data_IF_423857372912
#
_entry.id   IF_423857372912
#
_cell.length_a   1.000
_cell.length_b   1.000
_cell.length_c   1.000
_cell.angle_alpha   90.00
_cell.angle_beta   90.00
_cell.angle_gamma   90.00
#
_symmetry.space_group_name_H-M   'P 1'
#
loop_
_entity.id
_entity.type
_entity.pdbx_description
1 polymer ?
#
# COMPACT_ATOMS: atom_id res chain seq x y z
N UNK A 1 1.25 16.05 33.36
CA UNK A 1 1.65 16.33 31.68
C UNK A 1 2.06 14.65 31.61
N UNK A 2 1.34 14.45 30.53
CA UNK A 2 1.35 12.94 30.39
C UNK A 2 2.13 13.16 29.07
N UNK A 3 3.84 12.42 28.92
CA UNK A 3 4.60 12.34 27.96
C UNK A 3 3.60 11.60 26.65
N UNK A 4 3.10 12.43 25.58
CA UNK A 4 2.43 11.62 24.07
C UNK A 4 3.61 11.04 24.20
N UNK A 5 3.46 9.18 24.13
CA UNK A 5 4.42 8.29 23.61
C UNK A 5 4.17 8.37 21.95
N UNK A 6 5.36 9.08 21.32
CA UNK A 6 5.64 9.38 19.87
C UNK A 6 5.88 7.76 19.66
N UNK A 7 4.94 7.17 19.11
CA UNK A 7 4.87 5.58 18.26
C UNK A 7 6.25 6.10 17.09
N UNK A 8 7.49 5.60 17.38
CA UNK A 8 8.21 6.06 16.17
C UNK A 8 8.07 4.70 15.14
N UNK A 9 7.93 5.17 13.98
CA UNK A 9 8.10 4.15 12.92
C UNK A 9 9.36 2.83 12.96
N UNK A 10 9.11 1.57 13.13
CA UNK A 10 9.81 0.66 12.95
C UNK A 10 10.74 0.68 11.66
N UNK A 11 11.70 0.59 11.53
CA UNK A 11 12.38 0.71 10.00
C UNK A 11 11.47 -0.81 8.60
N UNK A 12 11.12 -1.80 9.62
CA UNK A 12 9.58 -2.25 8.61
C UNK A 12 8.63 -1.62 7.99
N UNK A 13 7.85 -0.48 9.01
CA UNK A 13 6.85 -0.02 8.83
C UNK A 13 7.15 1.07 7.43
N UNK A 14 8.27 1.45 7.33
CA UNK A 14 8.93 2.81 6.59
C UNK A 14 8.99 1.87 5.28
N UNK A 15 10.01 0.23 5.14
CA UNK A 15 9.79 -0.46 4.31
C UNK A 15 8.53 -0.28 3.16
N UNK A 16 7.51 -1.00 3.65
CA UNK A 16 5.75 -1.03 3.92
C UNK A 16 5.32 0.65 3.59
N UNK A 17 5.91 1.20 3.70
CA UNK A 17 5.28 2.74 2.92
C UNK A 17 5.98 2.86 2.02
N UNK A 18 7.21 2.51 2.11
CA UNK A 18 7.71 2.85 0.73
C UNK A 18 7.32 1.83 -0.69
N UNK A 19 6.37 0.69 -0.39
CA UNK A 19 6.69 -0.08 -1.26
C UNK A 19 5.49 0.49 -1.61
N UNK A 20 4.68 0.78 -0.57
CA UNK A 20 2.96 1.30 -1.03
C UNK A 20 2.99 2.48 -1.60
N UNK A 21 3.91 3.27 -1.43
CA UNK A 21 4.39 4.62 -2.33
C UNK A 21 4.68 4.12 -3.74
N UNK A 22 5.79 4.06 -4.02
CA UNK A 22 6.39 3.19 -5.13
C UNK A 22 4.91 2.48 -6.14
N UNK A 23 4.21 1.47 -5.43
CA UNK A 23 3.22 0.93 -6.02
C UNK A 23 1.84 2.21 -6.59
N UNK A 24 2.00 2.69 -5.91
CA UNK A 24 0.75 3.67 -5.91
C UNK A 24 1.10 4.87 -6.94
N UNK A 25 2.36 5.17 -6.74
CA UNK A 25 2.71 6.72 -7.64
C UNK A 25 2.90 5.53 -9.26
N UNK A 26 3.47 4.51 -9.30
CA UNK A 26 3.34 3.81 -10.64
C UNK A 26 1.96 3.93 -11.52
N UNK A 27 1.16 3.30 -10.48
CA UNK A 27 -0.44 3.51 -10.93
C UNK A 27 -0.99 4.63 -10.95
N UNK A 28 -0.83 5.87 -10.15
CA UNK A 28 -1.05 7.16 -10.71
C UNK A 28 -0.23 7.60 -12.20
N UNK A 29 0.49 7.34 -12.12
CA UNK A 29 1.56 7.56 -13.72
C UNK A 29 1.03 6.82 -14.77
N UNK A 30 0.35 5.58 -14.28
CA UNK A 30 -0.10 5.23 -15.71
C UNK A 30 -1.90 5.34 -15.86
N UNK A 31 -2.39 5.47 -14.26
CA UNK A 31 -3.62 5.96 -15.37
C UNK A 31 -3.48 7.37 -15.51
N UNK A 32 -2.67 8.33 -15.56
CA UNK A 32 -2.52 9.58 -15.92
C UNK A 32 -2.36 9.57 -17.19
N UNK A 33 -1.45 8.76 -17.42
CA UNK A 33 -0.89 8.92 -19.02
C UNK A 33 -1.94 7.96 -19.75
N UNK A 34 -2.44 6.76 -19.07
CA UNK A 34 -3.13 6.45 -20.16
C UNK A 34 -5.13 6.38 -20.56
N UNK A 35 -5.02 7.65 -19.20
CA UNK A 35 -6.98 7.95 -19.11
C UNK A 35 -7.72 6.24 -18.24
N UNK A 36 -6.74 5.71 -17.90
CA UNK A 36 -7.35 3.98 -16.96
C UNK A 36 -7.65 4.94 -16.14
N UNK A 37 -8.88 5.04 -15.29
CA UNK A 37 -9.66 5.64 -14.32
C UNK A 37 -9.07 4.26 -13.20
N UNK A 38 -9.15 3.30 -13.53
CA UNK A 38 -9.49 1.90 -12.21
C UNK A 38 -7.42 1.91 -12.03
N UNK A 39 -6.36 2.40 -12.71
CA UNK A 39 -5.41 2.48 -12.14
C UNK A 39 -5.36 3.76 -11.41
N UNK A 40 -6.01 5.00 -11.56
CA UNK A 40 -5.89 6.38 -10.62
C UNK A 40 -6.69 5.82 -9.26
N UNK A 41 -7.59 5.09 -9.69
CA UNK A 41 -8.26 4.48 -8.13
C UNK A 41 -6.77 3.64 -7.31
N UNK A 42 -6.58 2.86 -8.01
CA UNK A 42 -5.66 1.65 -7.10
C UNK A 42 -4.67 2.56 -7.00
N UNK A 43 -4.07 3.96 -7.41
CA UNK A 43 -2.77 4.20 -7.06
C UNK A 43 -3.16 5.20 -5.69
N UNK A 44 -4.66 6.05 -5.59
CA UNK A 44 -5.16 6.71 -4.69
C UNK A 44 -5.46 5.48 -2.96
N UNK A 45 -5.95 4.48 -3.37
CA UNK A 45 -5.98 3.52 -2.62
C UNK A 45 -4.70 3.29 -1.94
N UNK A 46 -3.91 2.93 -2.77
CA UNK A 46 -2.50 2.64 -1.58
C UNK A 46 -2.16 3.39 -1.25
N UNK A 47 -2.24 4.82 -1.11
CA UNK A 47 -1.69 6.19 -0.53
C UNK A 47 -2.65 6.47 0.30
N UNK A 48 -4.13 6.45 0.13
CA UNK A 48 -4.79 6.23 1.50
C UNK A 48 -5.08 5.26 2.40
N UNK A 49 -4.62 4.20 1.95
CA UNK A 49 -4.58 2.91 2.98
C UNK A 49 -3.39 2.89 3.62
N UNK A 50 -2.17 3.36 3.12
CA UNK A 50 -0.52 3.27 3.54
C UNK A 50 -0.60 4.67 4.83
N UNK A 51 -1.46 5.88 4.22
CA UNK A 51 -1.28 6.50 5.57
C UNK A 51 -1.98 6.57 6.64
N UNK A 52 -3.60 6.02 6.67
CA UNK A 52 -4.63 5.48 7.29
C UNK A 52 -3.54 4.31 8.00
N UNK A 53 -3.06 3.61 7.49
CA UNK A 53 -2.41 2.53 7.93
C UNK A 53 -1.31 2.39 9.56
N UNK A 54 -0.69 3.83 8.63
CA UNK A 54 1.01 4.04 9.46
C UNK A 54 1.26 5.08 9.52
N UNK A 55 0.54 6.99 9.04
CA UNK A 55 0.56 7.86 9.82
C UNK A 55 0.07 8.10 11.14
N UNK A 56 0.56 8.94 11.90
CA UNK A 56 0.35 9.35 13.29
C UNK A 56 -0.88 10.51 13.25
N UNK A 57 -2.01 10.34 12.31
CA UNK A 57 -3.06 10.78 11.98
C UNK A 57 -3.95 10.73 13.48
N UNK A 58 -4.20 11.35 14.92
CA UNK A 58 -5.55 11.14 15.40
C UNK A 58 -6.89 10.66 15.11
N UNK A 59 -7.30 11.21 14.30
CA UNK A 59 -8.86 10.82 14.24
C UNK A 59 -8.86 8.91 13.18
N UNK A 60 -7.98 8.81 13.18
CA UNK A 60 -7.55 7.36 12.35
C UNK A 60 -6.28 6.23 13.04
N UNK A 61 -6.74 6.68 14.35
CA UNK A 61 -5.71 5.60 15.34
C UNK A 61 -6.50 4.22 15.28
N UNK A 62 -7.98 4.39 15.60
CA UNK A 62 -8.80 2.93 15.70
C UNK A 62 -8.92 2.70 14.52
N UNK A 63 -8.50 2.89 13.44
CA UNK A 63 -8.81 2.31 12.13
C UNK A 63 -7.52 1.98 11.60
N UNK A 64 -6.45 2.40 11.94
CA UNK A 64 -5.03 2.07 11.80
C UNK A 64 -4.81 -0.14 11.36
N UNK A 65 -5.55 -0.76 11.91
CA UNK A 65 -5.11 -2.14 11.97
C UNK A 65 -5.91 -2.65 11.34
N UNK A 66 -7.04 -1.76 10.82
CA UNK A 66 -8.20 -2.43 9.67
C UNK A 66 -7.80 -1.44 8.01
N UNK A 67 -7.22 -0.70 8.21
CA UNK A 67 -6.60 -0.02 7.09
C UNK A 67 -5.44 -0.89 6.32
N UNK A 68 -4.39 -1.38 7.60
CA UNK A 68 -3.22 -2.69 7.01
C UNK A 68 -3.92 -3.78 6.64
N UNK A 69 -5.12 -4.41 7.04
CA UNK A 69 -5.74 -5.34 6.40
C UNK A 69 -5.88 -5.19 5.10
N UNK A 70 -6.73 -4.10 5.38
CA UNK A 70 -7.79 -3.21 4.43
C UNK A 70 -6.20 -3.67 2.65
N UNK A 71 -5.33 -2.70 3.24
CA UNK A 71 -4.14 -2.20 2.55
C UNK A 71 -3.24 -4.25 1.93
N UNK A 72 -3.41 -4.75 2.30
CA UNK A 72 -3.27 -6.31 2.58
C UNK A 72 -3.70 -7.20 1.03
N UNK A 73 -5.43 -6.52 1.84
CA UNK A 73 -6.33 -7.65 0.84
C UNK A 73 -6.25 -6.89 -0.51
N UNK A 74 -6.22 -5.30 -0.75
CA UNK A 74 -6.56 -4.48 -1.75
C UNK A 74 -5.17 -4.96 -2.66
N UNK A 75 -3.47 -4.80 -1.98
CA UNK A 75 -2.56 -5.48 -2.97
C UNK A 75 -2.46 -6.79 -3.12
N UNK A 76 -3.35 -7.84 -2.42
CA UNK A 76 -3.56 -9.24 -3.32
C UNK A 76 -4.80 -8.66 -4.42
N UNK A 77 -5.53 -8.30 -4.61
CA UNK A 77 -6.59 -7.98 -5.44
C UNK A 77 -5.95 -7.22 -6.80
N UNK A 78 -5.28 -6.52 -6.70
CA UNK A 78 -4.65 -6.04 -7.96
C UNK A 78 -2.88 -6.82 -8.32
N UNK A 79 -2.81 -7.66 -7.83
CA UNK A 79 -2.05 -8.64 -8.21
C UNK A 79 -2.84 -9.84 -8.79
N UNK A 80 -4.17 -10.08 -8.19
CA UNK A 80 -4.96 -11.18 -8.85
C UNK A 80 -5.42 -10.53 -10.37
N UNK A 81 -6.08 -9.25 -10.32
CA UNK A 81 -6.93 -8.88 -11.23
C UNK A 81 -5.91 -8.10 -12.68
N UNK A 82 -4.36 -7.78 -12.33
CA UNK A 82 -3.19 -7.88 -13.42
C UNK A 82 -2.85 -9.43 -13.83
N UNK A 83 -3.13 -10.45 -12.89
CA UNK A 83 -2.63 -11.63 -13.25
C UNK A 83 -3.65 -12.12 -14.64
N UNK A 84 -5.22 -11.92 -14.46
CA UNK A 84 -6.17 -11.67 -15.73
C UNK A 84 -6.03 -11.39 -16.46
N UNK A 85 -5.93 -9.82 -16.21
CA UNK A 85 -6.06 -8.32 -17.33
C UNK A 85 -5.16 -7.57 -17.69
N UNK A 86 -3.75 -7.88 -16.64
CA UNK A 86 -2.87 -6.79 -16.89
C UNK A 86 -1.97 -7.11 -18.07
N UNK A 87 -1.09 -6.22 -18.31
CA UNK A 87 0.10 -6.05 -19.23
C UNK A 87 1.19 -6.73 -18.92
N UNK A 88 1.89 -7.57 -19.87
CA UNK A 88 3.20 -8.51 -19.65
C UNK A 88 4.41 -7.31 -19.98
N UNK A 89 4.16 -6.05 -19.60
CA UNK A 89 5.33 -5.83 -20.06
C UNK A 89 6.69 -5.38 -19.00
N UNK A 90 7.88 -4.83 -18.92
CA UNK A 90 8.74 -4.63 -17.89
C UNK A 90 8.52 -3.76 -16.51
N UNK A 91 7.02 -2.29 -17.00
CA UNK A 91 6.64 -2.21 -16.00
C UNK A 91 5.72 -3.17 -15.01
N UNK A 92 4.81 -3.43 -15.90
CA UNK A 92 4.11 -4.51 -14.88
C UNK A 92 4.07 -5.40 -14.20
N UNK A 93 5.69 -6.05 -14.33
CA UNK A 93 6.35 -7.11 -13.76
C UNK A 93 7.21 -6.44 -12.66
N UNK A 94 7.75 -5.49 -12.80
CA UNK A 94 8.17 -4.57 -11.48
C UNK A 94 7.41 -4.11 -10.75
N UNK A 95 6.41 -3.58 -11.23
CA UNK A 95 4.91 -3.42 -9.87
C UNK A 95 4.98 -4.39 -9.56
N UNK A 96 4.39 -5.55 -9.73
CA UNK A 96 4.40 -6.86 -9.57
C UNK A 96 5.13 -7.67 -8.42
N UNK A 97 6.62 -7.03 -8.39
CA UNK A 97 7.99 -7.59 -7.89
C UNK A 97 7.47 -6.90 -6.35
N UNK A 98 7.30 -5.90 -6.23
CA UNK A 98 7.23 -4.40 -5.26
C UNK A 98 6.07 -4.94 -4.50
N UNK A 99 4.56 -5.18 -5.00
CA UNK A 99 3.36 -5.32 -4.26
C UNK A 99 3.65 -7.08 -3.91
N UNK A 100 4.28 -7.94 -4.25
CA UNK A 100 4.62 -9.48 -3.63
C UNK A 100 5.35 -9.43 -2.70
N UNK A 101 6.74 -8.09 -2.56
CA UNK A 101 6.73 -8.05 -1.45
C UNK A 101 6.48 -6.98 -0.26
N UNK A 102 5.57 -6.08 -1.00
CA UNK A 102 4.40 -5.45 0.13
C UNK A 102 3.52 -6.75 0.80
N UNK A 103 2.64 -7.64 0.13
CA UNK A 103 2.14 -8.78 0.59
C UNK A 103 2.80 -9.15 1.84
N UNK A 104 4.39 -9.25 1.24
CA UNK A 104 4.91 -10.69 2.69
C UNK A 104 5.20 -9.33 3.38
N UNK A 105 5.64 -8.84 3.70
CA UNK A 105 6.16 -7.30 5.13
C UNK A 105 4.53 -6.86 5.53
N UNK A 106 3.61 -7.10 4.75
CA UNK A 106 1.96 -6.52 5.38
C UNK A 106 2.05 -7.99 6.37
N UNK A 107 1.92 -9.14 5.57
CA UNK A 107 1.42 -10.18 6.69
C UNK A 107 2.54 -10.55 7.83
N UNK A 108 3.78 -10.25 7.82
CA UNK A 108 5.09 -10.19 8.96
C UNK A 108 4.46 -9.35 10.05
N UNK A 109 4.14 -7.65 9.31
CA UNK A 109 3.49 -6.83 10.48
C UNK A 109 2.40 -7.15 10.93
N UNK A 110 1.51 -7.59 10.51
CA UNK A 110 0.47 -8.11 10.89
C UNK A 110 0.13 -8.76 12.23
N UNK A 111 1.10 -9.80 11.90
CA UNK A 111 1.19 -11.04 13.04
C UNK A 111 1.88 -10.90 14.04
N UNK A 112 2.98 -9.19 14.31
CA UNK A 112 3.63 -9.09 15.23
C UNK A 112 2.72 -8.33 16.66
N UNK A 113 1.03 -7.75 15.98
CA UNK A 113 0.74 -6.90 16.49
C UNK A 113 -0.45 -7.15 17.08
#
# INVERSE_FOLDING_TARGET
MTPAIQSRLGGRQIVILLLALATGLIHLWLGLNAGLIMFILNGLGYLALAAAGYLPIPPLASLRVWARWALLAFTAVTIIGWIFIGERNAIGFIAKAIEVALVILLIVDLRRK
#
